data_IF_623154571454
#
_entry.id   IF_623154571454
#
_cell.length_a   1.000
_cell.length_b   1.000
_cell.length_c   1.000
_cell.angle_alpha   90.00
_cell.angle_beta   90.00
_cell.angle_gamma   90.00
#
_symmetry.space_group_name_H-M   'P 1'
#
loop_
_entity.id
_entity.type
_entity.pdbx_description
1 polymer ?
#
# COMPACT_ATOMS: atom_id res chain seq x y z
N UNK A 1 2.49 18.37 6.16
CA UNK A 1 3.02 18.01 7.80
C UNK A 1 4.54 18.02 7.96
N UNK A 2 4.78 18.91 8.53
CA UNK A 2 6.13 18.25 8.65
C UNK A 2 6.34 17.12 9.90
N UNK A 3 7.27 16.08 9.56
CA UNK A 3 7.36 15.45 10.63
C UNK A 3 8.29 15.54 11.81
N UNK A 4 8.19 15.97 13.10
CA UNK A 4 9.07 16.18 13.81
C UNK A 4 9.73 15.53 14.83
N UNK A 5 10.98 14.35 14.67
CA UNK A 5 11.11 13.47 15.17
C UNK A 5 11.72 14.03 16.81
N UNK A 6 11.41 13.45 17.76
CA UNK A 6 11.53 14.21 18.54
C UNK A 6 12.76 13.27 19.17
N UNK A 7 14.25 13.39 19.40
CA UNK A 7 15.04 12.70 19.48
C UNK A 7 14.87 13.18 21.21
N UNK A 8 15.32 11.94 22.38
CA UNK A 8 15.60 12.19 23.75
C UNK A 8 17.02 12.98 23.98
N UNK A 9 16.84 13.74 25.21
CA UNK A 9 17.95 14.19 25.57
C UNK A 9 19.09 13.74 26.06
N UNK A 10 19.96 13.75 25.55
CA UNK A 10 21.47 13.30 25.72
C UNK A 10 21.71 12.06 24.82
N UNK A 11 20.75 12.49 23.77
CA UNK A 11 21.34 11.40 22.48
C UNK A 11 22.05 12.43 21.23
N UNK A 12 23.04 12.09 20.28
CA UNK A 12 23.31 12.74 19.60
C UNK A 12 21.91 12.65 18.52
N UNK A 13 22.37 13.95 17.54
CA UNK A 13 21.71 13.72 16.19
C UNK A 13 22.35 12.67 15.89
N UNK A 14 21.12 12.02 15.03
CA UNK A 14 21.59 11.09 13.44
C UNK A 14 22.22 11.75 12.88
N UNK A 15 23.11 11.63 11.94
CA UNK A 15 23.57 12.21 10.75
C UNK A 15 22.70 11.64 9.61
N UNK A 16 21.97 10.11 9.77
CA UNK A 16 21.28 9.98 8.37
C UNK A 16 19.73 9.81 8.87
N UNK A 17 18.57 9.63 8.15
CA UNK A 17 17.44 9.46 8.02
C UNK A 17 17.16 8.01 7.75
N UNK A 18 15.74 7.61 8.20
CA UNK A 18 15.09 6.83 8.09
C UNK A 18 15.16 6.86 6.25
N UNK A 19 15.00 5.58 5.59
CA UNK A 19 14.88 5.78 3.93
C UNK A 19 15.62 6.19 3.45
N UNK A 20 16.76 7.03 4.01
CA UNK A 20 17.64 7.72 2.90
C UNK A 20 18.52 6.07 1.87
N UNK A 21 18.79 6.71 0.99
CA UNK A 21 19.57 5.36 0.37
C UNK A 21 21.24 5.92 0.27
N UNK A 22 21.85 5.06 0.43
CA UNK A 22 23.01 4.87 0.38
C UNK A 22 24.06 4.13 -0.35
N UNK A 23 25.05 3.78 -0.32
CA UNK A 23 25.93 2.68 -1.34
C UNK A 23 25.33 1.25 -1.31
N UNK A 24 25.18 1.25 0.40
CA UNK A 24 25.09 0.07 0.91
C UNK A 24 23.96 -0.29 1.09
N UNK A 25 23.07 0.20 0.13
CA UNK A 25 21.56 0.14 -0.18
C UNK A 25 20.01 0.88 0.88
N UNK A 26 19.16 0.94 1.12
CA UNK A 26 18.24 2.43 1.83
C UNK A 26 18.50 1.81 3.36
N UNK A 27 18.38 3.03 4.12
CA UNK A 27 18.46 2.71 5.58
C UNK A 27 16.73 2.56 5.66
N UNK A 28 17.14 1.15 6.37
CA UNK A 28 15.77 0.30 6.87
C UNK A 28 15.42 0.73 8.44
N UNK A 29 16.40 0.82 9.28
CA UNK A 29 16.47 0.99 10.66
C UNK A 29 17.14 2.09 11.47
N UNK A 30 16.87 2.20 12.25
CA UNK A 30 17.94 3.09 13.46
C UNK A 30 17.17 2.69 14.55
N UNK A 31 19.05 2.44 15.42
CA UNK A 31 18.92 2.44 16.88
C UNK A 31 19.89 2.85 17.45
N UNK A 32 19.93 3.35 18.99
CA UNK A 32 20.65 4.30 19.62
C UNK A 32 21.41 3.51 20.75
N UNK A 33 22.39 3.08 21.07
CA UNK A 33 22.83 2.05 21.97
C UNK A 33 23.61 3.39 23.11
N UNK A 34 22.80 3.55 24.23
CA UNK A 34 23.71 4.70 25.39
C UNK A 34 24.87 3.76 26.08
N UNK A 35 25.78 4.63 26.02
CA UNK A 35 26.96 4.41 26.92
C UNK A 35 26.52 3.65 28.21
N UNK A 36 27.21 3.07 28.64
CA UNK A 36 27.41 1.84 30.07
C UNK A 36 25.73 0.83 29.70
N UNK A 37 25.71 0.56 28.67
CA UNK A 37 25.03 -0.50 28.74
C UNK A 37 25.73 -1.97 28.09
N UNK A 38 24.78 -3.08 28.37
CA UNK A 38 25.56 -3.81 27.36
C UNK A 38 25.77 -4.50 26.14
N UNK A 39 24.32 -3.78 25.53
CA UNK A 39 24.42 -3.71 23.73
C UNK A 39 25.54 -2.23 23.38
N UNK A 40 25.94 -1.61 24.21
CA UNK A 40 27.25 -0.67 23.82
C UNK A 40 28.23 -1.04 23.85
N UNK A 41 28.36 -2.23 24.57
CA UNK A 41 29.77 -2.73 25.13
C UNK A 41 30.16 -4.02 23.90
N UNK A 42 29.15 -4.34 23.32
CA UNK A 42 28.97 -5.33 22.65
C UNK A 42 29.19 -5.06 21.16
N UNK A 43 28.40 -3.71 21.16
CA UNK A 43 28.03 -3.17 19.30
C UNK A 43 28.60 -1.65 19.55
N UNK A 44 29.11 -1.53 20.34
CA UNK A 44 29.59 -0.02 20.91
C UNK A 44 28.79 1.15 20.75
N UNK A 45 28.92 2.30 21.22
CA UNK A 45 28.03 3.12 21.75
C UNK A 45 27.51 4.02 20.48
N UNK A 46 26.65 4.60 20.53
CA UNK A 46 26.06 5.88 19.52
C UNK A 46 24.74 5.20 18.69
N UNK A 47 24.93 5.96 17.27
CA UNK A 47 24.24 5.24 16.29
C UNK A 47 24.65 3.91 15.36
N UNK A 48 22.97 3.31 15.32
CA UNK A 48 23.37 1.87 14.48
C UNK A 48 22.57 1.94 13.41
N UNK A 49 23.13 2.11 12.40
CA UNK A 49 22.24 1.86 11.02
C UNK A 49 21.77 0.52 10.50
N UNK A 50 20.81 -0.16 10.30
CA UNK A 50 20.41 -1.38 9.53
C UNK A 50 19.86 -0.88 8.13
N UNK A 51 20.52 -1.77 7.32
CA UNK A 51 20.82 -1.53 5.59
C UNK A 51 20.13 -2.52 5.26
N UNK A 52 19.48 -2.55 4.38
CA UNK A 52 18.81 -3.89 3.19
C UNK A 52 19.70 -3.64 1.91
N UNK A 53 20.62 -4.30 1.43
CA UNK A 53 21.17 -3.89 0.17
C UNK A 53 20.47 -4.43 -0.52
N UNK A 54 19.69 -5.37 -0.65
CA UNK A 54 18.38 -6.45 -1.46
C UNK A 54 17.09 -6.74 -0.55
N UNK A 55 16.35 -6.19 -0.89
CA UNK A 55 14.67 -6.78 -0.36
C UNK A 55 14.99 -8.70 -0.73
N UNK A 56 15.61 -9.06 -1.38
CA UNK A 56 15.69 -10.34 -1.63
C UNK A 56 16.80 -11.43 -0.49
N UNK A 57 17.38 -10.58 0.10
CA UNK A 57 17.70 -11.06 1.38
C UNK A 57 17.17 -10.82 2.71
N UNK A 58 17.09 -11.83 3.52
CA UNK A 58 16.98 -11.83 4.99
C UNK A 58 17.87 -11.36 5.78
N UNK A 59 19.07 -11.14 5.29
CA UNK A 59 19.99 -10.61 7.02
C UNK A 59 19.68 -8.88 6.46
N UNK A 60 19.63 -8.60 7.45
CA UNK A 60 19.83 -7.27 7.70
C UNK A 60 21.40 -7.10 8.30
N UNK A 61 21.96 -5.97 7.34
CA UNK A 61 23.66 -5.06 7.99
C UNK A 61 23.34 -4.20 8.96
N UNK A 62 23.87 -4.74 10.05
CA UNK A 62 23.68 -3.45 10.88
C UNK A 62 25.57 -2.46 11.09
N UNK A 63 25.16 -1.46 10.71
CA UNK A 63 26.42 -0.15 9.97
C UNK A 63 27.16 0.52 11.42
N UNK A 64 27.70 0.67 11.96
CA UNK A 64 28.21 2.08 12.32
C UNK A 64 28.02 3.75 11.46
N UNK A 65 27.33 4.67 12.21
CA UNK A 65 27.27 5.90 10.86
C UNK A 65 28.48 6.11 10.25
N UNK A 66 30.07 5.66 10.54
CA UNK A 66 31.20 5.78 10.17
C UNK A 66 31.03 4.82 8.90
N UNK A 67 30.43 3.80 8.68
CA UNK A 67 30.62 3.13 7.60
C UNK A 67 29.81 2.98 6.77
N UNK A 68 28.81 4.18 7.28
CA UNK A 68 27.55 4.31 5.87
C UNK A 68 27.96 5.48 5.50
N UNK A 69 28.03 4.94 4.04
CA UNK A 69 28.31 6.14 2.53
C UNK A 69 27.77 6.89 2.06
N UNK A 70 27.39 7.98 1.79
CA UNK A 70 26.42 8.25 0.92
C UNK A 70 26.34 7.93 -0.64
N UNK A 71 25.29 8.23 -1.36
CA UNK A 71 25.47 8.15 -2.69
C UNK A 71 25.60 9.85 -2.83
N UNK A 72 26.59 10.03 -4.26
CA UNK A 72 26.70 11.55 -4.70
C UNK A 72 25.34 11.77 -5.07
N UNK A 73 25.42 12.74 -5.46
CA UNK A 73 24.08 13.26 -5.70
C UNK A 73 24.07 12.87 -7.39
N UNK A 74 25.04 12.29 -8.14
CA UNK A 74 25.02 11.86 -9.63
C UNK A 74 24.61 10.50 -9.16
N UNK A 75 25.57 9.70 -8.56
CA UNK A 75 24.79 8.22 -8.51
C UNK A 75 22.78 8.31 -7.92
N UNK A 76 22.78 8.85 -6.82
CA UNK A 76 21.52 8.58 -6.47
C UNK A 76 20.53 9.60 -7.64
N UNK A 77 21.22 10.49 -9.04
CA UNK A 77 20.04 10.50 -10.11
C UNK A 77 19.79 9.33 -10.65
N UNK A 78 21.18 8.74 -11.11
CA UNK A 78 21.40 7.94 -11.99
C UNK A 78 20.33 6.32 -11.45
N UNK A 79 20.16 6.52 -10.10
CA UNK A 79 19.42 4.95 -9.28
C UNK A 79 18.45 5.29 -9.76
N UNK A 80 18.03 7.06 -8.84
CA UNK A 80 16.20 7.52 -9.52
C UNK A 80 15.75 6.78 -10.69
N UNK A 81 16.66 7.03 -12.08
CA UNK A 81 16.40 7.15 -13.09
C UNK A 81 16.33 5.97 -13.89
N UNK A 82 17.09 5.21 -13.59
CA UNK A 82 16.84 3.42 -13.68
C UNK A 82 15.96 2.77 -13.06
N UNK A 83 15.37 3.23 -11.76
CA UNK A 83 14.26 2.89 -11.29
C UNK A 83 13.25 3.47 -12.01
N UNK A 84 13.11 4.75 -12.33
CA UNK A 84 11.71 4.48 -13.10
C UNK A 84 11.63 4.20 -14.74
N UNK A 85 12.81 4.23 -15.01
CA UNK A 85 13.04 3.56 -16.26
C UNK A 85 12.57 1.80 -16.40
N UNK A 86 12.95 1.49 -15.33
CA UNK A 86 12.62 0.17 -14.72
C UNK A 86 11.11 0.15 -14.42
N UNK A 87 10.34 0.75 -14.14
CA UNK A 87 8.90 0.55 -13.69
C UNK A 87 8.26 0.88 -15.07
N UNK A 88 8.41 1.87 -15.56
CA UNK A 88 7.87 2.32 -16.45
C UNK A 88 7.74 1.28 -18.31
N UNK A 89 8.78 0.44 -17.92
CA UNK A 89 8.74 -0.84 -18.75
C UNK A 89 7.93 -1.79 -18.25
N UNK A 90 8.08 -2.04 -17.03
CA UNK A 90 6.87 -2.99 -16.34
C UNK A 90 5.43 -2.49 -16.60
N UNK A 91 5.07 -0.98 -16.50
CA UNK A 91 3.94 -0.86 -16.80
C UNK A 91 3.79 -0.63 -18.43
N UNK A 92 3.88 -0.66 -18.97
CA UNK A 92 4.47 -0.82 -20.24
C UNK A 92 3.57 -2.64 -20.97
N UNK A 93 4.20 -3.39 -20.40
CA UNK A 93 4.50 -4.70 -20.62
C UNK A 93 3.50 -5.06 -19.73
N UNK A 94 2.57 -4.79 -18.64
CA UNK A 94 1.34 -5.01 -18.48
C UNK A 94 -0.06 -4.37 -18.79
N UNK A 95 0.56 -3.49 -19.21
CA UNK A 95 -0.65 -2.26 -20.45
C UNK A 95 -0.74 -3.36 -21.53
N UNK A 96 0.30 -3.85 -22.20
CA UNK A 96 0.05 -4.64 -23.36
C UNK A 96 -0.28 -5.90 -23.11
N UNK A 97 -0.26 -7.06 -22.26
CA UNK A 97 -0.67 -7.87 -21.56
C UNK A 97 -2.40 -7.74 -21.13
N UNK A 98 -3.11 -6.54 -20.38
CA UNK A 98 -3.84 -6.37 -20.75
C UNK A 98 -4.86 -5.78 -22.02
N UNK A 99 -4.12 -5.62 -22.83
CA UNK A 99 -4.46 -5.24 -24.56
C UNK A 99 -4.75 -6.46 -25.11
N UNK A 100 -3.93 -7.36 -24.61
CA UNK A 100 -3.98 -8.93 -25.80
C UNK A 100 -4.86 -9.38 -25.25
N UNK A 101 -5.28 -9.78 -23.81
CA UNK A 101 -6.66 -10.19 -23.00
C UNK A 101 -7.77 -10.73 -23.80
N UNK A 102 -7.87 -11.61 -24.90
CA UNK A 102 -9.28 -11.70 -25.64
C UNK A 102 -10.29 -11.72 -25.06
N UNK A 103 -11.21 -10.82 -25.19
CA UNK A 103 -12.67 -10.60 -24.21
C UNK A 103 -13.41 -12.05 -25.20
N UNK A 104 -13.11 -13.06 -24.63
CA UNK A 104 -13.56 -14.20 -24.99
C UNK A 104 -12.98 -15.18 -23.84
N UNK A 105 -13.98 -14.86 -22.77
CA UNK A 105 -13.74 -16.37 -21.43
C UNK A 105 -15.43 -15.90 -20.88
N UNK A 106 -16.69 -16.93 -21.39
CA UNK A 106 -17.65 -17.02 -20.44
C UNK A 106 -18.65 -16.40 -20.65
N UNK A 107 -19.40 -16.14 -21.66
CA UNK A 107 -20.85 -15.81 -21.51
C UNK A 107 -21.49 -17.18 -22.18
N UNK A 108 -21.21 -18.05 -21.55
CA UNK A 108 -22.28 -19.55 -21.56
C UNK A 108 -22.40 -19.65 -20.32
N UNK A 109 -23.38 -19.23 -19.31
CA UNK A 109 -25.11 -19.79 -19.73
C UNK A 109 -25.84 -18.97 -19.93
N UNK A 110 -26.63 -19.07 -20.74
CA UNK A 110 -28.32 -18.28 -20.63
C UNK A 110 -28.63 -18.80 -20.87
N UNK A 111 -29.74 -19.54 -19.91
CA UNK A 111 -31.11 -19.31 -19.91
C UNK A 111 -31.79 -18.43 -19.50
N UNK A 112 -32.50 -17.81 -21.01
CA UNK A 112 -33.66 -17.16 -21.41
C UNK A 112 -33.98 -15.96 -19.90
N UNK A 113 -33.57 -14.70 -20.23
CA UNK A 113 -35.09 -13.52 -20.05
C UNK A 113 -34.75 -12.36 -20.37
N UNK A 114 -35.29 -11.82 -21.59
CA UNK A 114 -34.86 -10.49 -21.71
C UNK A 114 -34.65 -9.02 -20.94
N UNK A 115 -33.32 -8.68 -21.77
CA UNK A 115 -33.71 -7.19 -21.54
C UNK A 115 -32.58 -6.86 -22.48
N UNK A 116 -32.70 -5.59 -22.26
CA UNK A 116 -31.89 -4.56 -23.58
C UNK A 116 -30.35 -4.86 -23.64
N UNK A 117 -29.30 -4.87 -24.52
CA UNK A 117 -27.97 -4.78 -24.75
C UNK A 117 -27.35 -3.85 -24.12
N UNK A 118 -27.27 -3.91 -22.93
CA UNK A 118 -26.42 -2.66 -21.59
C UNK A 118 -24.86 -3.10 -22.87
N UNK A 119 -24.16 -2.36 -22.85
CA UNK A 119 -22.52 -2.10 -23.81
C UNK A 119 -21.49 -2.94 -22.44
N UNK A 120 -21.21 -3.11 -22.24
CA UNK A 120 -19.89 -2.87 -21.54
C UNK A 120 -19.52 -1.03 -21.51
N UNK A 121 -19.68 -0.90 -20.02
CA UNK A 121 -19.11 0.46 -19.96
C UNK A 121 -17.93 0.75 -19.53
N UNK A 122 -16.88 1.14 -20.67
CA UNK A 122 -15.32 1.74 -20.13
C UNK A 122 -15.96 3.01 -19.54
N UNK A 123 -15.13 2.47 -17.54
CA UNK A 123 -14.94 3.30 -16.73
C UNK A 123 -13.95 3.96 -17.43
N UNK A 124 -14.16 5.02 -17.29
CA UNK A 124 -12.99 6.48 -17.82
C UNK A 124 -12.54 6.70 -16.13
N UNK A 125 -11.32 6.53 -16.61
CA UNK A 125 -10.09 6.88 -15.44
C UNK A 125 -10.30 8.17 -14.92
N UNK A 126 -11.32 9.72 -15.13
CA UNK A 126 -11.19 10.89 -15.50
C UNK A 126 -12.00 11.34 -14.33
N UNK A 127 -12.48 10.48 -13.27
CA UNK A 127 -13.28 11.13 -11.86
C UNK A 127 -12.49 10.27 -10.89
N UNK A 128 -12.46 10.88 -9.96
CA UNK A 128 -11.77 10.61 -8.97
C UNK A 128 -13.12 9.41 -7.73
N UNK A 129 -12.41 8.07 -7.89
CA UNK A 129 -13.49 6.91 -7.02
C UNK A 129 -13.94 7.54 -6.25
N UNK A 130 -15.34 7.08 -6.66
CA UNK A 130 -16.64 7.46 -5.54
C UNK A 130 -16.39 6.41 -4.49
N UNK A 131 -16.90 6.72 -2.74
CA UNK A 131 -16.94 6.29 -1.92
C UNK A 131 -17.86 4.64 -2.46
N UNK A 132 -19.00 4.72 -3.05
CA UNK A 132 -19.77 3.71 -3.36
C UNK A 132 -18.39 2.73 -4.30
N UNK A 133 -17.57 3.43 -5.50
CA UNK A 133 -16.62 2.48 -6.45
C UNK A 133 -15.86 1.87 -5.29
N UNK A 134 -15.50 2.23 -4.31
CA UNK A 134 -14.62 1.10 -2.83
C UNK A 134 -15.59 0.33 -2.25
N UNK A 135 -16.41 0.57 -2.32
CA UNK A 135 -17.35 -0.32 -1.06
C UNK A 135 -17.75 -1.83 -2.58
N UNK A 136 -18.28 -1.33 -3.97
CA UNK A 136 -18.22 -2.19 -4.50
C UNK A 136 -16.85 -3.21 -4.50
N UNK A 137 -16.11 -2.57 -4.78
CA UNK A 137 -14.21 -3.10 -4.82
C UNK A 137 -14.09 -3.92 -3.94
N UNK A 138 -14.41 -3.14 -2.34
CA UNK A 138 -14.19 -4.30 -1.13
C UNK A 138 -15.04 -5.44 -1.48
N UNK A 139 -16.35 -5.56 -1.62
CA UNK A 139 -16.96 -6.37 -1.67
C UNK A 139 -16.54 -7.24 -2.88
N UNK A 140 -16.33 -6.82 -4.11
CA UNK A 140 -15.63 -8.39 -4.76
C UNK A 140 -14.45 -8.83 -4.50
N UNK A 141 -13.33 -8.23 -3.46
CA UNK A 141 -12.01 -8.55 -3.12
C UNK A 141 -12.60 -9.75 -1.81
N UNK A 142 -13.63 -9.61 -0.65
CA UNK A 142 -14.03 -10.42 -0.33
C UNK A 142 -14.67 -11.32 -0.26
N UNK A 143 -15.67 -11.39 -1.38
CA UNK A 143 -16.28 -12.63 -2.35
C UNK A 143 -15.14 -13.41 -2.79
N UNK A 144 -13.37 -12.88 -3.17
CA UNK A 144 -12.78 -14.09 -3.72
C UNK A 144 -11.96 -14.14 -2.66
N UNK A 145 -11.90 -13.95 -1.60
CA UNK A 145 -11.28 -13.96 -0.47
C UNK A 145 -11.88 -15.78 0.18
N UNK A 146 -13.13 -15.35 0.17
CA UNK A 146 -13.81 -16.33 0.66
C UNK A 146 -13.96 -17.69 0.20
N UNK A 147 -13.49 -17.22 -1.57
CA UNK A 147 -13.31 -18.55 -2.42
C UNK A 147 -12.16 -18.92 -2.51
N UNK A 148 -11.01 -18.47 -1.79
CA UNK A 148 -9.98 -18.90 -1.97
C UNK A 148 -9.53 -19.91 -1.15
N UNK A 149 -8.80 -20.77 -1.51
CA UNK A 149 -8.47 -22.22 -1.11
C UNK A 149 -7.79 -22.23 0.12
N UNK A 150 -6.53 -21.12 0.26
CA UNK A 150 -5.81 -20.74 1.48
C UNK A 150 -6.23 -20.38 2.45
N UNK A 151 -7.63 -19.54 2.13
CA UNK A 151 -8.50 -18.69 3.27
C UNK A 151 -9.48 -20.10 4.00
N UNK A 152 -9.73 -21.55 3.33
CA UNK A 152 -10.62 -22.28 3.72
C UNK A 152 -9.96 -23.29 4.28
N UNK A 153 -8.47 -23.04 4.07
CA UNK A 153 -7.66 -24.42 4.94
C UNK A 153 -6.73 -23.30 6.01
N UNK A 154 -7.26 -22.50 6.39
CA UNK A 154 -6.50 -21.91 7.44
C UNK A 154 -6.53 -22.65 9.17
N UNK A 155 -5.36 -22.49 9.48
CA UNK A 155 -4.98 -23.48 10.79
C UNK A 155 -5.71 -23.08 11.67
N UNK A 156 -5.69 -21.83 12.09
CA UNK A 156 -6.08 -20.96 13.00
C UNK A 156 -7.43 -20.28 12.20
N UNK A 157 -8.23 -19.49 13.51
CA UNK A 157 -8.93 -18.53 13.38
C UNK A 157 -8.93 -17.31 13.65
N UNK A 158 -9.09 -16.63 12.70
CA UNK A 158 -9.04 -15.11 12.52
C UNK A 158 -9.59 -13.98 13.35
N UNK A 159 -9.04 -13.55 14.03
CA UNK A 159 -9.95 -12.11 14.92
C UNK A 159 -10.85 -11.59 14.32
N UNK A 160 -10.80 -11.40 13.21
CA UNK A 160 -11.16 -10.32 12.16
C UNK A 160 -11.66 -11.66 10.68
N UNK A 161 -12.81 -11.61 10.77
CA UNK A 161 -14.01 -12.71 9.73
C UNK A 161 -14.09 -12.20 8.90
N UNK A 162 -14.62 -12.53 7.09
CA UNK A 162 -14.86 -11.84 6.20
C UNK A 162 -16.60 -11.77 6.31
N UNK A 163 -17.16 -12.12 7.32
CA UNK A 163 -18.53 -11.94 8.18
C UNK A 163 -18.43 -10.30 8.96
N UNK A 164 -17.30 -10.13 9.57
CA UNK A 164 -17.33 -8.89 10.20
C UNK A 164 -17.22 -8.06 9.17
N UNK A 165 -16.19 -8.08 8.35
CA UNK A 165 -15.94 -6.40 7.08
C UNK A 165 -16.79 -6.90 6.53
N UNK A 166 -17.77 -7.95 5.98
CA UNK A 166 -19.32 -7.68 5.01
C UNK A 166 -20.37 -6.75 5.97
N UNK A 167 -20.20 -7.14 7.32
CA UNK A 167 -20.91 -6.34 8.60
C UNK A 167 -20.73 -4.21 8.11
N UNK A 168 -19.25 -4.51 8.39
CA UNK A 168 -18.25 -3.12 8.19
C UNK A 168 -19.16 -2.82 7.16
N UNK A 169 -19.19 -3.14 5.68
CA UNK A 169 -19.84 -2.95 4.82
C UNK A 169 -20.80 -2.63 4.43
N UNK A 170 -22.12 -3.01 5.36
CA UNK A 170 -23.06 -2.94 5.62
C UNK A 170 -23.48 -1.45 6.30
N UNK A 171 -22.80 -1.13 7.36
CA UNK A 171 -22.87 0.10 7.88
C UNK A 171 -22.52 1.09 7.19
N UNK A 172 -21.01 1.46 6.24
CA UNK A 172 -20.55 2.49 5.46
C UNK A 172 -22.06 2.54 4.23
N UNK A 173 -22.34 1.45 3.67
CA UNK A 173 -23.59 1.61 2.69
C UNK A 173 -24.98 1.99 3.22
N UNK A 174 -25.13 1.77 4.20
CA UNK A 174 -26.38 2.52 5.12
C UNK A 174 -26.13 3.67 5.30
N UNK A 175 -24.96 4.23 5.85
CA UNK A 175 -24.58 5.49 6.17
C UNK A 175 -24.50 6.72 4.67
N UNK A 176 -24.12 6.24 3.50
CA UNK A 176 -24.21 6.30 2.26
C UNK A 176 -25.41 6.98 1.67
N UNK A 177 -26.40 5.49 1.98
CA UNK A 177 -28.02 5.97 1.34
C UNK A 177 -28.58 7.03 2.25
N UNK A 178 -28.19 6.99 3.77
CA UNK A 178 -29.08 7.99 4.57
C UNK A 178 -28.08 9.20 4.07
N UNK A 179 -27.07 9.54 3.93
CA UNK A 179 -26.89 10.87 3.35
C UNK A 179 -26.95 11.25 1.97
N UNK A 180 -27.44 10.63 0.86
CA UNK A 180 -28.36 10.76 -0.07
C UNK A 180 -29.22 11.38 0.07
N UNK A 181 -30.12 10.69 0.77
CA UNK A 181 -31.81 11.18 1.55
C UNK A 181 -31.56 12.40 1.72
N UNK A 182 -30.59 13.04 2.74
CA UNK A 182 -30.58 14.37 2.85
C UNK A 182 -30.35 15.62 2.25
N UNK A 183 -29.61 14.92 1.12
CA UNK A 183 -29.45 16.17 -0.51
C UNK A 183 -30.81 15.73 -0.85
N UNK A 184 -31.43 15.08 -0.70
CA UNK A 184 -32.58 15.12 -1.68
C UNK A 184 -33.72 16.01 -0.91
N UNK A 185 -33.40 15.71 0.30
CA UNK A 185 -34.74 16.46 1.22
C UNK A 185 -34.20 18.22 1.42
N UNK A 186 -33.18 18.67 1.14
CA UNK A 186 -32.97 19.91 1.28
C UNK A 186 -33.27 20.69 -0.05
N UNK A 187 -33.13 19.47 -1.13
CA UNK A 187 -33.81 20.34 -2.11
C UNK A 187 -34.85 20.47 -2.71
N UNK A 188 -35.67 20.07 -2.00
CA UNK A 188 -37.41 20.09 -1.94
C UNK A 188 -38.19 21.09 -1.15
N UNK A 189 -37.39 21.77 -0.03
CA UNK A 189 -38.06 23.07 0.20
C UNK A 189 -37.04 24.42 -0.27
N UNK A 190 -37.72 24.83 -1.23
CA UNK A 190 -37.30 26.50 -1.33
C UNK A 190 -37.68 27.61 -0.06
N UNK A 191 -36.90 27.93 0.44
CA UNK A 191 -37.36 28.88 1.86
C UNK A 191 -37.69 30.00 1.00
N UNK A 192 -38.74 30.36 1.97
CA UNK A 192 -39.78 31.29 1.75
C UNK A 192 -39.67 32.43 2.13
#
# INVERSE_FOLDING_TARGET
>A
MEYTISIPQGWQYPQFTFGQRTQQGPIVGMKYYPAGTFLASEYGEGWRYILMPDKRYEDEEHRVEDEVKLLTPQELKTQIQAEIDHHSRQLELLKFELETIPVNVATAESTVHNEAPTQPQKKSWDSPPTLQSFIDAAQLILREIAKHPDFVTLDYQPDLTVADAQTALSYLQSGLEDSQKFDITSNIFPED
#
